data_IF_058595618746
#
_entry.id   IF_058595618746
#
_cell.length_a   1.000
_cell.length_b   1.000
_cell.length_c   1.000
_cell.angle_alpha   90.00
_cell.angle_beta   90.00
_cell.angle_gamma   90.00
#
_symmetry.space_group_name_H-M   'P 1'
#
loop_
_entity.id
_entity.type
_entity.pdbx_description
1 polymer ?
#
# COMPACT_ATOMS: atom_id res chain seq x y z
N UNK A 1 24.42 -7.60 -1.94
CA UNK A 1 24.23 -7.57 -1.73
C UNK A 1 23.39 -7.83 -2.24
N UNK A 2 23.01 -7.47 -2.29
CA UNK A 2 22.26 -7.82 -2.30
C UNK A 2 20.70 -8.41 -2.00
N UNK A 3 20.78 -8.85 -1.77
CA UNK A 3 19.19 -9.33 -1.15
C UNK A 3 18.62 -8.95 -2.06
N UNK A 4 17.98 -9.55 -2.27
CA UNK A 4 16.68 -9.18 -3.16
C UNK A 4 15.96 -8.98 -2.07
N UNK A 5 14.98 -8.42 -2.02
CA UNK A 5 13.97 -8.14 -1.61
C UNK A 5 12.12 -8.44 -1.84
N UNK A 6 12.04 -9.86 -1.11
CA UNK A 6 10.84 -10.58 -1.85
C UNK A 6 9.71 -10.19 -1.19
N UNK A 7 8.33 -10.34 -2.07
CA UNK A 7 7.24 -9.56 -1.49
C UNK A 7 6.59 -8.51 -1.95
N UNK A 8 5.82 -7.93 -0.84
CA UNK A 8 5.38 -6.79 -1.04
C UNK A 8 6.46 -5.46 -0.72
N UNK A 9 7.85 -5.47 -0.12
CA UNK A 9 8.86 -4.40 -0.63
C UNK A 9 9.34 -4.55 -1.90
N UNK A 10 9.13 -5.27 -2.63
CA UNK A 10 10.32 -5.55 -4.01
C UNK A 10 9.21 -4.26 -4.80
N UNK A 11 7.83 -4.14 -4.61
CA UNK A 11 6.80 -3.34 -4.96
C UNK A 11 7.43 -1.30 -5.13
N UNK A 12 8.44 -1.25 -3.58
CA UNK A 12 8.10 -0.01 -3.05
C UNK A 12 8.66 1.30 -3.89
N UNK A 13 9.73 0.63 -4.46
CA UNK A 13 10.50 1.77 -5.57
C UNK A 13 9.28 2.17 -6.43
N UNK A 14 8.68 0.84 -6.94
CA UNK A 14 8.14 1.70 -8.56
C UNK A 14 6.86 2.08 -7.88
N UNK A 15 6.40 1.97 -7.05
CA UNK A 15 4.84 2.68 -6.13
C UNK A 15 5.71 4.21 -5.87
N UNK A 16 7.06 4.49 -5.54
CA UNK A 16 7.31 5.56 -5.05
C UNK A 16 7.41 6.70 -6.08
N UNK A 17 7.95 6.13 -7.54
CA UNK A 17 8.04 6.59 -8.67
C UNK A 17 7.06 6.80 -9.33
N UNK A 18 5.99 5.77 -9.71
CA UNK A 18 5.08 6.03 -10.58
C UNK A 18 3.90 7.20 -9.91
N UNK A 19 3.59 6.93 -8.60
CA UNK A 19 2.68 7.72 -7.74
C UNK A 19 3.34 8.93 -7.24
N UNK A 20 4.71 9.26 -7.28
CA UNK A 20 5.09 10.27 -6.80
C UNK A 20 5.18 10.52 -5.51
N UNK A 21 4.98 9.80 -4.27
CA UNK A 21 4.57 9.70 -3.03
C UNK A 21 5.65 8.73 -2.34
N UNK A 22 6.35 9.09 -1.24
CA UNK A 22 6.89 8.07 -0.75
C UNK A 22 5.84 6.78 0.05
N UNK A 23 6.27 5.54 0.23
CA UNK A 23 5.81 5.00 0.77
C UNK A 23 5.57 4.90 2.41
N UNK A 24 6.58 5.72 3.17
CA UNK A 24 5.66 6.16 4.35
C UNK A 24 4.49 6.78 4.57
N UNK A 25 4.67 7.75 3.42
CA UNK A 25 2.91 8.76 3.33
C UNK A 25 2.02 7.57 3.01
N UNK A 26 2.38 6.45 2.22
CA UNK A 26 0.92 5.79 2.11
C UNK A 26 0.97 4.79 2.99
N UNK A 27 1.61 4.29 3.73
CA UNK A 27 1.42 4.33 5.05
C UNK A 27 0.29 4.78 6.13
N UNK A 28 0.74 5.76 6.08
CA UNK A 28 0.08 7.30 7.25
C UNK A 28 -1.27 7.03 6.49
N UNK A 29 -1.55 7.49 5.60
CA UNK A 29 -2.81 7.40 4.61
C UNK A 29 -3.53 6.16 5.05
N UNK A 30 -2.92 5.11 4.87
CA UNK A 30 -3.42 3.54 5.47
C UNK A 30 -4.06 3.50 6.80
N UNK A 31 -3.27 3.91 7.56
CA UNK A 31 -3.41 4.03 9.01
C UNK A 31 -4.66 4.73 9.11
N UNK A 32 -4.81 5.95 8.97
CA UNK A 32 -5.75 6.70 8.86
C UNK A 32 -6.89 6.37 8.24
N UNK A 33 -7.17 5.65 7.19
CA UNK A 33 -8.39 4.90 6.69
C UNK A 33 -8.76 4.19 7.58
N UNK A 34 -7.80 2.95 8.36
CA UNK A 34 -8.30 2.25 8.83
C UNK A 34 -8.82 2.41 10.34
N UNK A 35 -8.42 4.07 10.84
CA UNK A 35 -8.61 4.20 11.91
C UNK A 35 -9.85 4.88 11.87
N UNK A 36 -10.60 5.69 10.74
CA UNK A 36 -11.56 6.01 10.51
C UNK A 36 -12.85 4.41 9.96
N UNK A 37 -12.28 3.38 9.61
CA UNK A 37 -13.05 2.62 9.92
C UNK A 37 -12.41 1.00 9.85
N UNK A 38 -12.49 1.27 11.13
CA UNK A 38 -11.70 0.13 12.15
C UNK A 38 -12.30 -1.40 11.17
N UNK A 39 -13.16 -1.65 10.90
CA UNK A 39 -13.93 -3.13 10.35
C UNK A 39 -13.61 -3.20 8.69
N UNK A 40 -12.81 -2.35 8.41
CA UNK A 40 -11.83 -2.45 6.49
C UNK A 40 -11.32 -3.49 6.30
N UNK A 41 -11.71 -4.61 5.13
CA UNK A 41 -10.64 -5.34 5.35
C UNK A 41 -9.65 -5.51 4.61
N UNK A 42 -8.61 -6.43 3.92
CA UNK A 42 -7.68 -5.96 2.94
C UNK A 42 -8.09 -5.21 1.64
N UNK A 43 -8.98 -6.39 1.38
CA UNK A 43 -9.59 -5.92 0.01
C UNK A 43 -10.70 -4.24 -0.12
N UNK A 44 -11.43 -4.25 0.77
CA UNK A 44 -11.43 -2.61 1.14
C UNK A 44 -10.67 -2.13 1.24
N UNK A 45 -9.29 -1.97 1.41
CA UNK A 45 -8.29 -0.73 1.39
C UNK A 45 -7.48 -1.35 0.33
N UNK A 46 -7.72 -2.22 -0.39
CA UNK A 46 -7.08 -2.20 -1.91
C UNK A 46 -8.02 -1.56 -2.74
N UNK A 47 -9.24 -1.59 -2.50
CA UNK A 47 -10.59 -1.04 -3.29
C UNK A 47 -10.17 0.24 -3.25
N UNK A 48 -10.04 0.92 -1.95
CA UNK A 48 -10.01 2.38 -1.68
C UNK A 48 -9.27 2.73 -2.45
N UNK A 49 -7.71 2.39 -2.44
CA UNK A 49 -6.37 2.79 -3.09
C UNK A 49 -6.58 2.63 -4.47
N UNK A 50 -7.41 1.70 -5.01
CA UNK A 50 -7.75 1.69 -6.30
C UNK A 50 -8.51 3.19 -7.03
N UNK A 51 -9.80 3.31 -6.04
CA UNK A 51 -10.69 4.30 -6.72
C UNK A 51 -10.29 5.25 -6.35
N UNK A 52 -9.73 5.69 -5.33
CA UNK A 52 -9.60 7.00 -4.91
C UNK A 52 -8.28 7.96 -5.22
N UNK A 53 -7.19 6.93 -5.34
CA UNK A 53 -5.62 6.81 -5.66
C UNK A 53 -5.45 6.75 -7.32
N UNK A 54 -6.17 6.14 -7.86
CA UNK A 54 -6.12 5.40 -9.22
C UNK A 54 -4.92 4.48 -8.81
N UNK A 55 -4.51 3.88 -8.07
CA UNK A 55 -3.60 2.60 -7.95
C UNK A 55 -3.99 1.19 -8.28
N UNK A 56 -3.29 0.94 -9.06
CA UNK A 56 -2.83 -0.64 -9.85
C UNK A 56 -3.41 -1.92 -8.44
N UNK A 57 -4.21 -2.67 -8.94
CA UNK A 57 -4.30 -3.66 -7.99
C UNK A 57 -2.55 -4.32 -7.51
N UNK A 58 -1.81 -4.61 -8.28
CA UNK A 58 -0.87 -5.12 -7.39
C UNK A 58 -0.29 -3.96 -6.39
N UNK A 59 -0.04 -2.88 -7.12
CA UNK A 59 0.65 -1.75 -5.75
C UNK A 59 0.03 -2.11 -5.14
N UNK A 60 -1.49 -1.84 -5.31
CA UNK A 60 -2.46 -1.37 -4.04
C UNK A 60 -1.99 -2.71 -3.05
N UNK A 61 -2.29 -3.90 -3.23
CA UNK A 61 -2.37 -5.34 -2.70
C UNK A 61 -0.75 -5.16 -1.98
N UNK A 62 0.05 -4.85 -2.64
CA UNK A 62 1.20 -5.19 -1.95
C UNK A 62 1.42 -4.31 -0.55
N UNK A 63 0.63 -2.70 -1.07
CA UNK A 63 1.20 -1.96 0.24
C UNK A 63 0.11 -2.14 1.59
N UNK A 64 -1.13 -2.77 1.23
CA UNK A 64 -2.22 -3.05 2.10
C UNK A 64 -1.27 -4.03 2.67
N UNK A 65 -0.79 -5.14 2.52
CA UNK A 65 -0.48 -5.97 2.84
C UNK A 65 1.13 -5.94 3.60
N UNK A 66 1.29 -5.00 3.25
CA UNK A 66 2.52 -4.45 3.99
C UNK A 66 2.12 -3.66 5.84
N UNK A 67 0.98 -2.80 5.62
CA UNK A 67 0.90 -2.02 6.25
C UNK A 67 -0.21 -3.01 7.48
N UNK A 68 -1.02 -3.98 6.74
CA UNK A 68 -1.70 -5.13 7.84
C UNK A 68 -0.69 -6.16 8.58
N UNK A 69 0.65 -6.21 8.06
CA UNK A 69 1.61 -6.90 8.33
C UNK A 69 2.39 -6.30 9.89
N UNK A 70 2.60 -5.05 9.32
CA UNK A 70 3.18 -4.43 10.59
C UNK A 70 2.33 -3.50 11.26
#
# INVERSE_FOLDING_TARGET
MTERVQGPASYFPAIEEKYGRPVAEWQELLQARRAEQPGARHMELVGWLKSEHGMGHGHANALVGHVLAG
#
